data_IF_635853763502
#
_entry.id   IF_635853763502
#
_cell.length_a   1.000
_cell.length_b   1.000
_cell.length_c   1.000
_cell.angle_alpha   90.00
_cell.angle_beta   90.00
_cell.angle_gamma   90.00
#
_symmetry.space_group_name_H-M   'P 1'
#
loop_
_entity.id
_entity.type
_entity.pdbx_description
1 polymer ?
#
# COMPACT_ATOMS: atom_id res chain seq x y z
N UNK A 1 -5.74 -20.37 -57.07
CA UNK A 1 -5.39 -21.67 -56.37
C UNK A 1 -3.68 -21.22 -56.67
N UNK A 2 -3.12 -20.63 -55.96
CA UNK A 2 -2.50 -21.24 -54.49
C UNK A 2 -2.48 -20.03 -53.34
N UNK A 3 -3.37 -20.15 -52.34
CA UNK A 3 -2.65 -19.86 -50.88
C UNK A 3 -1.02 -20.66 -50.69
N UNK A 4 -0.84 -19.30 -50.38
CA UNK A 4 0.44 -19.48 -49.36
C UNK A 4 0.78 -18.83 -47.84
N UNK A 5 -0.14 -18.95 -46.66
CA UNK A 5 0.31 -17.81 -45.55
C UNK A 5 1.74 -18.10 -45.01
N UNK A 6 2.69 -17.10 -45.00
CA UNK A 6 3.58 -16.64 -44.32
C UNK A 6 3.16 -16.09 -42.80
N UNK A 7 2.58 -16.83 -41.81
CA UNK A 7 2.39 -16.39 -40.23
C UNK A 7 3.61 -16.50 -40.00
N UNK A 8 4.12 -15.30 -39.66
CA UNK A 8 5.05 -15.04 -38.89
C UNK A 8 4.48 -14.81 -37.56
N UNK A 9 4.63 -15.59 -36.25
CA UNK A 9 4.69 -15.82 -35.47
C UNK A 9 5.61 -14.91 -34.57
N UNK A 10 4.96 -13.82 -33.97
CA UNK A 10 5.98 -13.34 -33.14
C UNK A 10 6.74 -14.71 -31.79
N UNK A 11 7.10 -14.77 -32.16
CA UNK A 11 8.35 -15.71 -30.70
C UNK A 11 8.78 -13.77 -30.14
N UNK A 12 7.98 -13.38 -29.22
CA UNK A 12 8.70 -12.82 -28.34
C UNK A 12 9.28 -13.23 -27.02
N UNK A 13 9.67 -13.64 -27.28
CA UNK A 13 11.59 -13.54 -26.32
C UNK A 13 10.72 -13.04 -24.90
N UNK A 14 10.06 -14.08 -23.95
CA UNK A 14 9.85 -13.00 -22.59
C UNK A 14 10.49 -13.52 -22.15
N UNK A 15 11.51 -12.45 -21.50
CA UNK A 15 12.64 -12.87 -20.90
C UNK A 15 11.83 -12.53 -19.21
N UNK A 16 11.84 -13.22 -18.08
CA UNK A 16 11.28 -12.87 -17.31
C UNK A 16 12.15 -12.77 -16.32
N UNK A 17 12.07 -10.92 -15.86
CA UNK A 17 13.32 -10.27 -15.23
C UNK A 17 12.49 -10.89 -13.74
N UNK A 18 13.48 -11.50 -12.99
CA UNK A 18 13.82 -12.19 -11.84
C UNK A 18 12.57 -11.56 -10.63
N UNK A 19 11.66 -11.85 -10.55
CA UNK A 19 10.41 -11.50 -9.69
C UNK A 19 10.61 -12.35 -8.42
N UNK A 20 10.98 -11.24 -7.47
CA UNK A 20 11.32 -12.41 -5.78
C UNK A 20 10.11 -13.29 -5.93
N UNK A 21 10.35 -14.66 -5.14
CA UNK A 21 9.18 -15.08 -4.75
C UNK A 21 8.32 -14.55 -3.66
N UNK A 22 6.79 -14.41 -3.66
CA UNK A 22 5.98 -14.19 -2.35
C UNK A 22 6.33 -15.30 -1.57
N UNK A 23 6.49 -16.36 -1.31
CA UNK A 23 6.30 -17.62 -0.58
C UNK A 23 8.05 -18.18 -1.45
N UNK A 24 8.29 -18.77 -0.18
CA UNK A 24 9.56 -19.74 0.01
C UNK A 24 9.62 -21.03 0.51
N UNK A 25 9.54 -22.27 0.00
CA UNK A 25 9.71 -22.99 1.01
C UNK A 25 11.63 -23.77 1.52
N UNK A 26 11.82 -23.35 2.54
CA UNK A 26 13.03 -23.63 3.00
C UNK A 26 13.68 -25.04 3.73
N UNK A 27 12.45 -25.50 3.68
CA UNK A 27 12.80 -27.53 3.92
C UNK A 27 11.73 -27.62 3.23
N UNK A 28 12.26 -29.29 3.08
CA UNK A 28 11.52 -30.44 2.79
C UNK A 28 10.37 -30.40 1.10
N UNK A 29 10.42 -31.37 0.71
CA UNK A 29 9.48 -31.56 -0.87
C UNK A 29 8.30 -31.61 -0.31
N UNK A 30 7.36 -29.96 -0.41
CA UNK A 30 6.23 -30.01 0.01
C UNK A 30 5.43 -30.29 -1.14
N UNK A 31 4.13 -31.15 -1.17
CA UNK A 31 3.54 -31.34 -2.10
C UNK A 31 2.42 -30.33 -2.72
N UNK A 32 2.03 -30.34 -4.30
CA UNK A 32 1.08 -29.38 -4.83
C UNK A 32 0.07 -29.33 -4.14
N UNK A 33 -0.49 -30.18 -3.34
CA UNK A 33 -1.66 -30.17 -2.58
C UNK A 33 -2.00 -29.44 -0.77
N UNK A 34 -0.33 -29.67 -0.59
CA UNK A 34 0.48 -28.86 0.62
C UNK A 34 0.37 -27.15 0.35
N UNK A 35 0.76 -26.72 -0.52
CA UNK A 35 1.46 -25.66 -1.27
C UNK A 35 -0.30 -24.93 -1.47
N UNK A 36 -1.11 -25.71 -2.23
CA UNK A 36 -2.30 -24.91 -2.38
C UNK A 36 -3.48 -24.81 -0.99
N UNK A 37 -3.10 -25.85 -0.09
CA UNK A 37 -4.01 -25.44 1.29
C UNK A 37 -2.92 -24.18 1.91
N UNK A 38 -1.73 -23.88 2.19
CA UNK A 38 -1.25 -22.94 2.79
C UNK A 38 -1.61 -21.75 1.93
N UNK A 39 -1.80 -21.60 0.53
CA UNK A 39 -2.21 -20.22 -0.39
C UNK A 39 -3.39 -20.53 -0.61
N UNK A 40 -4.46 -21.28 0.31
CA UNK A 40 -5.70 -21.02 0.13
C UNK A 40 -6.05 -20.44 1.77
N UNK A 41 -5.28 -20.77 2.59
CA UNK A 41 -5.21 -19.81 3.83
C UNK A 41 -5.15 -18.31 3.76
N UNK A 42 -4.13 -18.59 3.04
CA UNK A 42 -3.88 -16.56 3.17
C UNK A 42 -4.63 -16.01 2.53
N UNK A 43 -5.18 -16.97 1.01
CA UNK A 43 -6.71 -16.20 0.64
C UNK A 43 -7.32 -15.88 1.29
N UNK A 44 -8.09 -16.49 1.76
CA UNK A 44 -9.28 -16.80 2.93
C UNK A 44 -8.74 -15.52 4.22
N UNK A 45 -7.40 -15.37 4.82
CA UNK A 45 -7.35 -14.54 5.72
C UNK A 45 -7.00 -12.55 5.28
N UNK A 46 -7.70 -13.05 3.68
CA UNK A 46 -7.48 -11.87 3.43
C UNK A 46 -7.93 -10.30 3.83
N UNK A 47 -7.98 -9.53 4.73
CA UNK A 47 -8.73 -8.35 5.28
C UNK A 47 -9.20 -7.51 4.07
N UNK A 48 -9.97 -7.39 3.75
CA UNK A 48 -10.41 -6.43 2.69
C UNK A 48 -10.86 -4.87 3.08
N UNK A 49 -10.11 -5.04 4.21
CA UNK A 49 -10.61 -3.42 5.11
C UNK A 49 -10.10 -2.29 4.51
N UNK A 50 -10.51 -1.51 4.12
CA UNK A 50 -9.87 -0.23 3.74
C UNK A 50 -9.19 0.33 4.86
N UNK A 51 -7.98 0.55 4.70
CA UNK A 51 -7.07 1.16 5.77
C UNK A 51 -7.83 2.50 7.00
N UNK A 52 -8.05 1.52 7.93
CA UNK A 52 -9.07 2.75 9.17
C UNK A 52 -8.17 3.83 9.41
N UNK A 53 -9.22 5.03 8.87
CA UNK A 53 -8.73 6.37 8.90
C UNK A 53 -8.34 6.09 10.76
N UNK A 54 -6.76 6.33 11.19
CA UNK A 54 -6.03 6.75 12.73
C UNK A 54 -6.95 7.87 13.10
N UNK A 55 -7.25 7.51 14.67
CA UNK A 55 -8.12 8.46 15.11
C UNK A 55 -7.08 9.43 15.62
N UNK A 56 -7.49 10.93 15.14
CA UNK A 56 -6.94 12.03 15.60
C UNK A 56 -6.37 11.85 16.95
N UNK A 57 -4.91 12.11 17.46
CA UNK A 57 -4.45 11.86 18.78
C UNK A 57 -5.48 12.93 19.50
N UNK A 58 -5.46 12.88 20.84
CA UNK A 58 -6.35 13.07 21.70
C UNK A 58 -6.00 14.50 21.96
N UNK A 59 -4.15 14.90 21.95
CA UNK A 59 -3.50 15.90 22.07
C UNK A 59 -3.98 17.23 21.09
N UNK A 60 -4.66 16.58 20.00
CA UNK A 60 -4.89 17.49 18.77
C UNK A 60 -6.57 17.89 18.80
N UNK A 61 -7.50 17.02 20.33
CA UNK A 61 -8.65 17.47 20.13
C UNK A 61 -9.17 19.31 20.19
N UNK A 62 -9.69 19.37 19.38
CA UNK A 62 -10.11 20.83 19.22
C UNK A 62 -11.14 21.56 20.55
N UNK A 63 -11.28 20.54 20.99
CA UNK A 63 -12.27 21.17 22.78
C UNK A 63 -11.60 21.15 24.14
N UNK A 64 -10.31 20.85 24.11
CA UNK A 64 -9.03 20.78 24.07
C UNK A 64 -8.25 21.85 24.27
N UNK A 65 -8.46 22.91 23.70
CA UNK A 65 -7.84 24.46 23.20
C UNK A 65 -7.62 25.20 24.33
N UNK A 66 -6.47 25.23 25.05
CA UNK A 66 -6.70 25.99 26.35
C UNK A 66 -6.42 27.74 25.97
N UNK A 67 -5.25 27.77 24.30
CA UNK A 67 -5.33 29.24 23.54
C UNK A 67 -5.67 29.37 22.16
N UNK A 68 -5.74 30.35 21.67
CA UNK A 68 -6.10 30.98 20.33
C UNK A 68 -4.51 31.05 19.76
N UNK A 69 -4.64 30.13 18.66
CA UNK A 69 -3.92 30.50 17.59
C UNK A 69 -3.39 32.18 17.39
N UNK A 70 -2.05 32.22 17.18
CA UNK A 70 -1.61 33.56 16.85
C UNK A 70 -1.69 33.76 15.64
N UNK A 71 -1.76 34.86 14.92
CA UNK A 71 -1.63 35.26 13.93
C UNK A 71 -0.16 35.45 13.21
N UNK A 72 -0.10 34.53 11.99
CA UNK A 72 1.85 34.54 11.61
C UNK A 72 1.88 35.91 11.00
N UNK A 73 3.19 36.62 10.25
CA UNK A 73 2.85 37.59 9.38
C UNK A 73 3.69 38.92 10.18
N UNK A 74 4.02 40.24 9.57
CA UNK A 74 4.51 41.25 10.12
C UNK A 74 3.71 41.80 10.88
N UNK A 75 4.27 41.88 12.20
CA UNK A 75 3.57 42.68 13.29
C UNK A 75 2.97 41.90 14.22
N UNK A 76 2.77 40.19 13.43
CA UNK A 76 1.90 39.08 14.58
C UNK A 76 2.94 38.83 15.80
N UNK A 77 4.10 39.35 15.90
CA UNK A 77 4.71 39.23 17.29
C UNK A 77 4.49 40.09 18.55
N UNK A 78 4.89 41.60 18.04
CA UNK A 78 4.21 42.61 18.36
C UNK A 78 2.56 42.23 18.82
N UNK A 79 1.72 42.28 18.37
CA UNK A 79 0.46 41.91 18.57
C UNK A 79 0.36 41.06 19.70
N UNK A 80 1.31 40.00 20.25
CA UNK A 80 0.72 38.63 21.15
C UNK A 80 0.92 39.66 22.70
N UNK A 81 1.36 40.83 22.68
CA UNK A 81 1.49 41.25 23.95
C UNK A 81 0.17 42.46 24.19
N UNK A 82 -0.74 42.53 23.00
CA UNK A 82 -1.73 43.00 23.13
C UNK A 82 -2.68 42.91 23.20
N UNK A 83 -3.92 43.58 24.45
CA UNK A 83 -5.03 43.02 24.57
C UNK A 83 -5.78 43.10 23.18
N UNK A 84 -6.68 41.80 22.89
CA UNK A 84 -7.58 41.60 21.89
C UNK A 84 -8.79 42.49 21.99
#
# INVERSE_FOLDING_TARGET
MNETTASTDPTASTDPTPTRPLLRVVRGDATPEEVAAVVAVFAALRTTQPPARRPAPAWSAHHRRVRRALPHGPGGWRSSALPR
#
